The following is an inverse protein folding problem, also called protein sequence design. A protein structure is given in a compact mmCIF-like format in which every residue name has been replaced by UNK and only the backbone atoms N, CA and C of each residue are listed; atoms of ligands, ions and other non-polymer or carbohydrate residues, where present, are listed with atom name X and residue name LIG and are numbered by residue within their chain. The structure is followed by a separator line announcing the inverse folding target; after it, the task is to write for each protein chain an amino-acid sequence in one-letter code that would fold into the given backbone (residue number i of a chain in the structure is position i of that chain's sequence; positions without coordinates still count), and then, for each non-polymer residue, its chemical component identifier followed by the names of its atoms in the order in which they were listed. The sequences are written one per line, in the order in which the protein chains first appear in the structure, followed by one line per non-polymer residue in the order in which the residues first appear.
data_IF_203002052208
#
_entry.id   IF_203002052208
#
_cell.length_a   1.000
_cell.length_b   1.000
_cell.length_c   1.000
_cell.angle_alpha   90.00
_cell.angle_beta   90.00
_cell.angle_gamma   90.00
#
_symmetry.space_group_name_H-M   'P 1'
#
loop_
_entity.id
_entity.type
_entity.pdbx_description
1 polymer ?
#
# COMPACT_ATOMS: atom_id res chain seq x y z
N UNK A 1 19.35 -5.20 -7.80
CA UNK A 1 18.59 -4.61 -8.70
C UNK A 1 18.78 -5.20 -9.98
N UNK A 2 17.69 -5.95 -10.85
CA UNK A 2 18.20 -6.72 -11.76
C UNK A 2 17.94 -5.28 -13.19
N UNK A 3 18.88 -5.62 -14.21
CA UNK A 3 18.42 -4.81 -15.21
C UNK A 3 17.23 -4.68 -15.55
N UNK A 4 17.00 -3.64 -15.98
CA UNK A 4 15.86 -3.24 -17.07
C UNK A 4 16.02 -3.82 -18.38
N UNK A 5 14.84 -4.68 -18.38
CA UNK A 5 14.82 -5.34 -19.76
C UNK A 5 14.82 -4.93 -21.18
N UNK A 6 15.56 -5.32 -22.10
CA UNK A 6 15.43 -4.30 -23.49
C UNK A 6 14.70 -4.30 -24.35
N UNK A 7 14.17 -3.23 -24.94
CA UNK A 7 12.44 -2.98 -25.63
C UNK A 7 12.45 -4.72 -26.65
N UNK A 8 13.30 -5.19 -27.11
CA UNK A 8 13.61 -6.24 -27.69
C UNK A 8 13.12 -7.48 -27.23
N UNK A 9 13.56 -7.53 -26.12
CA UNK A 9 13.12 -8.66 -24.49
C UNK A 9 11.98 -8.95 -24.85
N UNK A 10 11.18 -7.59 -24.42
CA UNK A 10 9.71 -7.30 -24.00
C UNK A 10 9.30 -8.05 -24.96
N UNK A 11 9.55 -7.40 -26.15
CA UNK A 11 8.83 -7.83 -27.49
C UNK A 11 8.85 -9.14 -27.62
N UNK A 12 9.81 -9.46 -27.82
CA UNK A 12 10.08 -11.47 -28.06
C UNK A 12 9.16 -12.11 -26.95
N UNK A 13 9.24 -11.67 -25.66
CA UNK A 13 8.69 -12.13 -23.86
C UNK A 13 6.76 -12.09 -24.72
N UNK A 14 6.30 -10.94 -25.26
CA UNK A 14 5.04 -10.73 -25.67
C UNK A 14 4.45 -11.71 -26.99
N UNK A 15 5.29 -11.70 -27.62
CA UNK A 15 5.21 -12.32 -29.06
C UNK A 15 5.36 -14.30 -28.25
N UNK A 16 6.16 -14.37 -27.52
CA UNK A 16 5.63 -16.00 -26.98
C UNK A 16 4.76 -15.98 -25.97
N UNK A 17 4.26 -15.03 -25.10
CA UNK A 17 3.09 -15.34 -24.60
C UNK A 17 1.62 -14.95 -25.36
N UNK A 18 1.57 -14.45 -25.75
CA UNK A 18 0.43 -14.43 -27.36
C UNK A 18 0.58 -15.49 -27.83
N UNK A 19 1.55 -16.35 -28.26
CA UNK A 19 1.87 -17.77 -28.69
C UNK A 19 1.26 -19.11 -28.20
N UNK A 20 1.58 -18.77 -26.82
CA UNK A 20 1.29 -19.52 -25.58
C UNK A 20 -0.39 -19.50 -25.22
N UNK A 21 -0.89 -18.22 -25.25
CA UNK A 21 -2.72 -18.20 -24.85
C UNK A 21 -3.38 -18.48 -25.83
N UNK A 22 -2.58 -18.34 -27.20
CA UNK A 22 -3.30 -18.75 -28.37
C UNK A 22 -3.66 -20.43 -27.88
N UNK A 23 -2.87 -21.15 -28.06
CA UNK A 23 -2.63 -22.53 -27.81
C UNK A 23 -3.03 -23.42 -26.54
N UNK A 24 -3.15 -22.61 -25.47
CA UNK A 24 -3.22 -23.33 -24.01
C UNK A 24 -4.47 -21.35 -23.70
N UNK A 25 -5.20 -21.50 -24.27
CA UNK A 25 -6.70 -20.53 -23.47
C UNK A 25 -7.10 -20.49 -21.98
N UNK A 26 -6.85 -21.90 -21.61
CA UNK A 26 -6.64 -22.17 -20.59
C UNK A 26 -5.43 -22.37 -19.16
N UNK A 27 -4.92 -21.70 -19.60
CA UNK A 27 -3.46 -22.02 -19.00
C UNK A 27 -3.58 -20.25 -18.15
N UNK A 28 -3.85 -19.77 -17.28
CA UNK A 28 -4.15 -18.57 -16.55
C UNK A 28 -3.20 -17.71 -16.35
N UNK A 29 -1.74 -18.52 -15.70
CA UNK A 29 -0.62 -17.75 -16.06
C UNK A 29 0.19 -17.20 -17.41
N UNK A 30 -0.17 -17.71 -18.27
CA UNK A 30 0.26 -17.07 -20.02
C UNK A 30 -0.61 -16.04 -19.84
N UNK A 31 -1.72 -15.83 -19.66
CA UNK A 31 -3.27 -14.41 -19.61
C UNK A 31 -2.66 -13.56 -18.66
N UNK A 32 -2.15 -13.43 -17.06
CA UNK A 32 -1.93 -12.83 -16.51
C UNK A 32 -0.41 -12.14 -17.33
N UNK A 33 0.74 -12.71 -17.24
CA UNK A 33 1.87 -12.51 -17.64
C UNK A 33 1.86 -11.58 -19.09
N UNK A 34 1.00 -12.46 -20.18
CA UNK A 34 0.92 -11.47 -21.38
C UNK A 34 0.02 -9.84 -20.92
N UNK A 35 -1.10 -9.99 -20.06
CA UNK A 35 -1.46 -8.68 -19.65
C UNK A 35 -0.52 -7.84 -18.83
N UNK A 36 0.76 -8.40 -18.28
CA UNK A 36 1.62 -7.13 -17.67
C UNK A 36 2.32 -6.75 -18.63
N UNK A 37 2.78 -7.43 -19.61
CA UNK A 37 3.94 -7.34 -20.80
C UNK A 37 2.77 -6.04 -21.43
N UNK A 38 1.49 -6.16 -21.92
CA UNK A 38 0.71 -5.50 -22.71
C UNK A 38 0.51 -3.86 -21.98
N UNK A 39 0.59 -3.87 -20.34
CA UNK A 39 0.69 -2.64 -19.49
C UNK A 39 1.27 -2.02 -19.54
N UNK A 40 2.27 -2.54 -19.99
CA UNK A 40 3.46 -1.43 -20.14
C UNK A 40 3.25 -0.47 -21.14
N UNK A 41 2.25 -0.78 -22.43
CA UNK A 41 2.46 -0.10 -23.42
C UNK A 41 0.84 0.66 -23.47
N UNK A 42 -0.04 -0.43 -23.58
CA UNK A 42 -1.47 -0.31 -23.28
C UNK A 42 -2.22 -0.48 -22.28
N UNK A 43 -2.55 -0.20 -21.21
CA UNK A 43 -3.32 -0.23 -19.91
C UNK A 43 -4.62 -0.82 -20.35
N UNK A 44 -5.41 0.02 -21.70
CA UNK A 44 -6.74 -1.01 -21.93
C UNK A 44 -6.50 -1.61 -22.50
N UNK A 45 -5.78 -2.25 -23.36
CA UNK A 45 -5.99 -3.44 -23.92
C UNK A 45 -5.49 -4.65 -23.32
N UNK A 46 -4.21 -4.73 -22.38
CA UNK A 46 -4.59 -5.45 -21.09
C UNK A 46 -5.39 -5.70 -19.99
N UNK A 47 -6.24 -4.52 -20.01
CA UNK A 47 -7.28 -4.80 -19.21
C UNK A 47 -8.82 -5.78 -19.74
N UNK A 48 -8.36 -5.46 -21.47
CA UNK A 48 -9.88 -6.40 -21.96
C UNK A 48 -8.97 -8.13 -21.83
N UNK A 49 -7.67 -8.07 -21.60
CA UNK A 49 -7.28 -9.06 -21.53
C UNK A 49 -7.34 -9.91 -20.08
N UNK A 50 -7.37 -9.32 -19.44
CA UNK A 50 -7.65 -10.09 -17.76
C UNK A 50 -8.97 -10.08 -17.37
N UNK A 51 -9.86 -9.29 -18.52
CA UNK A 51 -11.49 -9.13 -17.73
C UNK A 51 -11.80 -10.33 -18.74
N UNK A 52 -11.08 -10.68 -20.24
CA UNK A 52 -11.51 -12.67 -20.57
C UNK A 52 -10.75 -13.52 -19.70
N UNK A 53 -9.62 -13.47 -19.05
CA UNK A 53 -8.93 -14.66 -18.37
C UNK A 53 -10.01 -14.32 -17.10
N UNK A 54 -10.52 -13.36 -16.11
CA UNK A 54 -11.00 -13.28 -14.95
C UNK A 54 -12.42 -13.79 -15.43
N UNK A 55 -12.77 -13.86 -16.40
CA UNK A 55 -14.51 -14.21 -16.61
C UNK A 55 -14.04 -16.04 -17.19
N UNK A 56 -13.20 -16.06 -18.01
CA UNK A 56 -12.96 -18.09 -17.72
C UNK A 56 -12.71 -18.42 -16.30
N UNK A 57 -12.09 -18.07 -15.69
CA UNK A 57 -11.66 -18.31 -13.86
C UNK A 57 -12.94 -18.27 -13.24
N UNK A 58 -13.92 -17.36 -13.29
CA UNK A 58 -15.11 -17.40 -12.46
C UNK A 58 -16.08 -18.48 -13.26
N UNK A 59 -15.98 -18.76 -14.58
CA UNK A 59 -17.52 -19.40 -15.15
C UNK A 59 -16.74 -20.88 -14.46
N UNK A 60 -15.81 -21.41 -13.89
CA UNK A 60 -15.13 -22.54 -13.03
C UNK A 60 -15.48 -22.42 -11.67
N UNK A 61 -15.80 -21.52 -11.09
CA UNK A 61 -16.28 -21.13 -9.47
C UNK A 61 -17.85 -21.46 -9.24
N UNK A 62 -18.18 -22.33 -8.82
CA UNK A 62 -19.91 -22.28 -8.65
C UNK A 62 -20.45 -21.59 -8.16
N UNK A 63 -21.81 -21.03 -8.33
CA UNK A 63 -22.53 -19.82 -8.57
C UNK A 63 -22.94 -20.02 -6.87
N UNK A 64 -23.47 -21.04 -6.61
CA UNK A 64 -22.91 -21.20 -5.00
C UNK A 64 -22.39 -20.92 -4.00
N UNK A 65 -21.25 -21.06 -4.66
CA UNK A 65 -19.83 -20.76 -3.67
C UNK A 65 -19.73 -19.43 -2.70
N UNK A 66 -19.95 -19.64 -1.71
CA UNK A 66 -20.14 -18.51 -0.90
C UNK A 66 -18.10 -18.34 -0.16
N UNK A 67 -17.55 -19.01 -0.33
CA UNK A 67 -16.49 -19.75 0.29
C UNK A 67 -15.16 -18.63 0.02
N UNK A 68 -14.14 -19.15 0.78
CA UNK A 68 -12.55 -18.01 0.57
C UNK A 68 -12.14 -19.20 -0.43
N UNK A 69 -11.14 -18.33 -1.55
CA UNK A 69 -10.28 -18.68 -2.27
C UNK A 69 -8.68 -18.56 -1.49
N UNK A 70 -8.11 -19.63 -0.65
CA UNK A 70 -6.92 -19.55 0.08
C UNK A 70 -5.27 -19.29 -0.79
N UNK A 71 -5.03 -18.47 -0.25
CA UNK A 71 -3.96 -17.84 -1.27
C UNK A 71 -2.71 -18.78 -0.72
N UNK A 72 -2.52 -20.42 0.20
CA UNK A 72 -1.51 -20.84 0.03
C UNK A 72 -1.82 -22.09 -0.67
N UNK A 73 -3.35 -22.11 -1.69
CA UNK A 73 -3.00 -22.94 -3.15
C UNK A 73 -2.55 -22.27 -4.08
N UNK A 74 -1.76 -22.92 -4.33
CA UNK A 74 -0.61 -22.32 -5.57
C UNK A 74 -1.76 -21.83 -7.02
N UNK A 75 -2.67 -22.92 -7.49
CA UNK A 75 -3.44 -22.67 -8.76
C UNK A 75 -4.35 -21.77 -7.98
N UNK A 76 -4.71 -21.23 -6.73
CA UNK A 76 -5.62 -19.62 -6.36
C UNK A 76 -4.77 -19.07 -6.77
N UNK A 77 -3.68 -18.34 -6.15
CA UNK A 77 -2.94 -17.01 -6.36
C UNK A 77 -2.64 -16.47 -8.05
N UNK A 78 -3.08 -16.80 -8.86
CA UNK A 78 -3.47 -16.70 -10.30
C UNK A 78 -4.09 -15.75 -10.50
N UNK A 79 -5.66 -16.58 -10.05
CA UNK A 79 -6.76 -15.62 -10.25
C UNK A 79 -6.71 -14.27 -8.90
N UNK A 80 -5.99 -14.56 -7.79
CA UNK A 80 -6.39 -13.55 -7.06
C UNK A 80 -5.46 -12.42 -7.73
N UNK A 81 -4.11 -12.94 -7.92
CA UNK A 81 -3.48 -11.74 -9.16
C UNK A 81 -3.83 -11.06 -10.02
N UNK A 82 -4.83 -11.84 -11.23
CA UNK A 82 -5.30 -11.34 -11.59
C UNK A 82 -6.27 -9.91 -11.19
N UNK A 83 -7.03 -10.59 -10.26
CA UNK A 83 -8.03 -9.38 -9.66
C UNK A 83 -7.40 -8.27 -9.02
N UNK A 84 -5.81 -8.22 -8.66
CA UNK A 84 -5.14 -7.49 -7.96
C UNK A 84 -4.68 -6.42 -9.18
N UNK A 85 -4.56 -7.21 -10.31
CA UNK A 85 -3.90 -5.96 -10.89
C UNK A 85 -4.77 -5.54 -11.88
N UNK A 86 -5.99 -6.36 -11.87
CA UNK A 86 -7.04 -5.42 -12.45
C UNK A 86 -7.79 -4.44 -11.45
N UNK A 87 -7.32 -4.23 -10.54
CA UNK A 87 -7.47 -3.29 -9.53
C UNK A 87 -6.90 -2.20 -9.85
N UNK A 88 -5.51 -2.55 -9.78
CA UNK A 88 -4.70 -1.17 -10.42
C UNK A 88 -4.63 -0.68 -11.47
N UNK A 89 -4.74 -1.52 -12.73
CA UNK A 89 -5.73 -0.93 -13.87
C UNK A 89 -6.34 -0.29 -14.01
N UNK A 90 -8.09 -0.49 -13.18
CA UNK A 90 -8.55 0.14 -13.09
C UNK A 90 -8.50 1.34 -12.06
N UNK A 91 -7.52 1.63 -11.42
CA UNK A 91 -7.15 2.73 -10.85
C UNK A 91 -6.38 3.79 -11.77
N UNK A 92 -5.12 3.28 -12.55
CA UNK A 92 -4.78 3.61 -13.37
C UNK A 92 -5.30 4.63 -14.75
N UNK A 93 -6.73 3.56 -14.91
CA UNK A 93 -7.62 4.36 -15.80
C UNK A 93 -8.53 5.37 -15.35
N UNK A 94 -8.65 5.26 -14.15
CA UNK A 94 -9.69 6.35 -13.12
C UNK A 94 -10.90 5.63 -12.98
N UNK A 95 -11.36 4.31 -13.40
CA UNK A 95 -12.44 3.44 -12.92
C UNK A 95 -12.50 3.10 -11.49
N UNK A 96 -12.44 4.38 -10.45
CA UNK A 96 -12.40 3.90 -9.03
C UNK A 96 -13.56 3.26 -9.13
N UNK A 97 -14.71 3.27 -9.14
CA UNK A 97 -15.76 2.77 -8.53
C UNK A 97 -15.47 1.38 -9.24
N UNK A 98 -14.63 0.38 -10.11
CA UNK A 98 -14.42 -0.97 -10.38
C UNK A 98 -13.15 -0.99 -9.60
N UNK A 99 -12.51 -0.31 -9.14
CA UNK A 99 -11.25 -0.41 -8.52
C UNK A 99 -11.38 -0.67 -6.62
N UNK A 100 -12.18 0.03 -6.37
CA UNK A 100 -13.19 -0.58 -5.10
C UNK A 100 -13.73 -1.84 -5.15
N UNK A 101 -14.77 -2.10 -6.21
CA UNK A 101 -15.08 -3.35 -6.19
C UNK A 101 -14.06 -4.17 -6.44
N UNK A 102 -13.32 -4.10 -6.85
CA UNK A 102 -12.31 -5.40 -7.10
C UNK A 102 -11.43 -5.71 -5.42
N UNK A 103 -11.49 -4.35 -5.13
CA UNK A 103 -10.63 -3.69 -3.54
C UNK A 103 -11.58 -5.21 -2.60
N UNK A 104 -12.82 -5.05 -2.61
CA UNK A 104 -13.78 -5.47 -2.15
C UNK A 104 -14.05 -7.17 -1.93
N UNK A 105 -14.03 -7.66 -3.33
CA UNK A 105 -14.77 -8.47 -4.10
C UNK A 105 -12.93 -9.65 -3.13
N UNK A 106 -11.78 -8.89 -3.31
CA UNK A 106 -9.94 -9.48 -3.38
C UNK A 106 -10.38 -9.48 -1.59
N UNK A 107 -10.71 -8.96 -0.22
CA UNK A 107 -10.68 -9.06 0.62
C UNK A 107 -11.70 -9.93 1.33
N UNK A 108 -13.01 -10.08 0.45
CA UNK A 108 -14.04 -11.30 0.32
C UNK A 108 -13.42 -12.89 0.03
N UNK A 109 -12.50 -12.80 -0.79
CA UNK A 109 -12.23 -13.76 -1.15
C UNK A 109 -10.80 -14.24 -0.61
N UNK A 110 -10.27 -13.69 -0.30
CA UNK A 110 -8.94 -13.84 0.44
C UNK A 110 -8.40 -13.08 1.51
N UNK A 111 -9.44 -13.63 2.91
CA UNK A 111 -9.65 -12.73 3.90
C UNK A 111 -7.98 -12.47 4.58
N UNK A 112 -7.35 -13.09 4.68
CA UNK A 112 -5.68 -13.07 4.48
C UNK A 112 -4.96 -11.78 4.39
N UNK A 113 -5.69 -11.61 3.00
CA UNK A 113 -4.72 -10.46 2.54
C UNK A 113 -3.60 -10.44 2.12
N UNK A 114 -3.25 -11.83 1.53
CA UNK A 114 -1.83 -11.70 0.98
C UNK A 114 -1.60 -10.64 0.28
N UNK A 115 -2.04 -10.08 -0.55
CA UNK A 115 -1.71 -9.39 -1.57
C UNK A 115 -1.72 -7.71 -0.16
N UNK A 116 -2.07 -7.32 0.69
CA UNK A 116 -2.12 -6.14 1.22
C UNK A 116 -3.20 -4.76 0.60
N UNK A 117 -4.35 -5.88 0.24
CA UNK A 117 -5.51 -4.60 -0.28
C UNK A 117 -5.91 -4.25 0.63
N UNK A 118 -5.94 -4.82 2.39
CA UNK A 118 -6.48 -3.91 3.36
C UNK A 118 -6.31 -2.24 3.08
N UNK A 119 -4.59 -1.81 2.86
CA UNK A 119 -4.17 -0.59 2.94
C UNK A 119 -4.71 0.27 1.62
N UNK A 120 -5.11 -0.58 0.69
CA UNK A 120 -5.35 0.29 -0.48
C UNK A 120 -6.68 0.60 -0.53
N UNK A 121 -7.13 0.03 -0.07
CA UNK A 121 -9.32 0.05 0.01
C UNK A 121 -9.92 1.15 0.74
N UNK A 122 -9.14 1.83 1.57
CA UNK A 122 -9.46 3.44 2.47
C UNK A 122 -8.77 4.47 1.48
N UNK A 123 -7.72 3.93 1.00
CA UNK A 123 -7.01 5.01 0.19
C UNK A 123 -8.21 5.26 -1.00
N UNK A 124 -8.55 4.20 -2.00
CA UNK A 124 -9.49 3.71 -2.99
C UNK A 124 -10.47 5.15 -2.16
N UNK A 125 -11.32 4.71 -1.01
CA UNK A 125 -12.53 5.09 -0.46
C UNK A 125 -12.35 6.59 -0.09
N UNK A 126 -11.11 7.27 0.38
CA UNK A 126 -11.37 8.59 -0.10
C UNK A 126 -10.99 9.17 -0.66
N UNK A 127 -10.33 8.69 -2.14
CA UNK A 127 -10.12 9.35 -3.01
C UNK A 127 -11.51 9.49 -3.83
N UNK A 128 -12.64 8.41 -4.26
CA UNK A 128 -14.07 8.71 -3.94
C UNK A 128 -14.38 9.61 -3.03
N UNK A 129 -14.41 9.93 -2.31
CA UNK A 129 -14.56 10.99 -1.35
C UNK A 129 -15.76 10.07 -0.40
N UNK A 130 -15.74 8.74 -0.15
CA UNK A 130 -16.63 7.90 0.49
C UNK A 130 -15.64 7.72 1.95
N UNK A 131 -15.62 9.44 2.98
CA UNK A 131 -15.35 8.95 4.40
C UNK A 131 -15.91 8.29 4.90
N UNK A 132 -17.10 7.75 5.48
CA UNK A 132 -17.53 7.25 6.10
C UNK A 132 -16.99 5.42 5.76
N UNK A 133 -16.89 5.14 5.07
CA UNK A 133 -16.29 3.64 4.41
C UNK A 133 -15.30 3.43 4.62
N UNK A 134 -14.27 4.53 4.13
CA UNK A 134 -12.72 4.88 4.82
C UNK A 134 -12.47 3.93 6.07
N UNK A 135 -13.07 5.04 7.02
CA UNK A 135 -13.30 4.54 8.39
C UNK A 135 -13.67 3.32 8.90
N UNK A 136 -14.62 2.65 8.21
CA UNK A 136 -14.73 1.63 8.37
C UNK A 136 -14.23 -0.14 7.99
N UNK A 137 -13.24 0.87 7.41
CA UNK A 137 -12.28 -0.18 6.52
C UNK A 137 -10.58 -0.29 7.08
N UNK A 138 -10.53 0.71 7.68
CA UNK A 138 -9.39 0.82 8.46
C UNK A 138 -9.29 0.11 9.81
N UNK A 139 -10.84 -0.90 10.60
CA UNK A 139 -10.30 -1.41 11.24
C UNK A 139 -9.97 -2.84 11.29
N UNK A 140 -10.06 -3.16 9.81
CA UNK A 140 -9.28 -4.40 9.60
C UNK A 140 -7.47 -4.50 10.29
N UNK A 141 -7.36 -2.64 10.07
CA UNK A 141 -5.28 -3.02 10.78
C UNK A 141 -5.44 -1.97 12.08
N UNK A 142 -6.17 -1.93 12.90
CA UNK A 142 -6.24 -1.03 13.38
C UNK A 142 -5.23 -1.26 14.76
N UNK A 143 -4.95 -2.61 14.97
CA UNK A 143 -3.93 -2.66 16.23
C UNK A 143 -2.73 -2.37 15.48
N UNK A 144 -2.46 -2.41 14.50
CA UNK A 144 -1.18 -2.41 13.29
C UNK A 144 -0.26 -0.72 13.46
N UNK A 145 0.64 -1.08 14.73
CA UNK A 145 1.60 -0.35 15.13
C UNK A 145 2.91 0.04 14.07
N UNK A 146 2.96 1.19 13.73
CA UNK A 146 4.78 1.93 13.27
C UNK A 146 4.50 1.08 11.89
N UNK A 147 3.54 0.59 10.90
CA UNK A 147 3.74 -0.10 9.59
C UNK A 147 2.60 1.00 8.85
N UNK A 148 2.81 0.53 7.02
CA UNK A 148 1.83 1.39 6.52
C UNK A 148 0.26 1.49 6.77
N UNK A 149 -0.52 0.63 7.50
CA UNK A 149 -1.73 1.35 8.16
C UNK A 149 -1.61 2.20 9.05
N UNK A 150 -0.64 2.80 9.72
CA UNK A 150 -0.66 3.93 10.52
C UNK A 150 -1.22 5.63 9.87
N UNK A 151 -0.07 5.94 8.77
CA UNK A 151 -0.57 7.22 7.66
C UNK A 151 -1.61 6.92 7.28
N UNK A 152 -2.38 5.45 7.14
CA UNK A 152 -3.36 5.72 6.38
C UNK A 152 -4.46 6.19 7.71
N UNK A 153 -4.68 5.26 8.68
CA UNK A 153 -5.50 6.13 9.61
C UNK A 153 -5.21 7.39 10.18
N UNK A 154 -4.28 7.99 9.95
CA UNK A 154 -3.65 9.45 9.85
C UNK A 154 -4.95 9.74 9.23
N UNK A 155 -4.58 9.73 8.06
CA UNK A 155 -5.51 10.33 6.59
C UNK A 155 -7.23 10.04 6.37
N UNK A 156 -7.86 8.66 7.02
CA UNK A 156 -9.08 8.40 7.29
C UNK A 156 -9.63 9.85 8.60
N UNK A 157 -8.63 9.55 9.99
CA UNK A 157 -8.92 10.57 10.79
C UNK A 157 -9.14 11.91 10.21
N UNK A 158 -7.84 12.90 9.84
CA UNK A 158 -8.34 13.59 9.42
C UNK A 158 -9.56 13.88 8.40
N UNK A 159 -9.75 13.19 7.37
CA UNK A 159 -10.67 13.60 6.39
C UNK A 159 -12.12 13.19 6.76
N UNK A 160 -12.34 12.27 8.39
CA UNK A 160 -13.30 12.55 9.31
C UNK A 160 -13.49 13.40 10.24
N UNK A 161 -12.60 14.43 9.76
CA UNK A 161 -12.46 15.27 11.23
C UNK A 161 -12.25 15.16 12.56
N UNK A 162 -11.55 13.94 12.74
CA UNK A 162 -11.03 13.18 14.38
C UNK A 162 -9.75 13.94 14.10
N UNK A 163 -9.11 15.41 14.18
CA UNK A 163 -7.87 15.76 14.65
C UNK A 163 -7.06 15.46 16.04
N UNK A 164 -7.99 14.99 16.95
CA UNK A 164 -6.45 14.04 17.71
C UNK A 164 -5.80 13.21 17.16
N UNK A 165 -7.21 12.49 16.48
CA UNK A 165 -6.29 10.73 16.43
C UNK A 165 -5.61 10.83 15.01
N UNK A 166 -6.12 11.97 13.93
CA UNK A 166 -5.14 12.46 12.76
C UNK A 166 -3.11 12.87 13.29
N UNK A 167 -3.39 13.38 14.75
CA UNK A 167 -2.20 13.84 15.10
C UNK A 167 -1.61 12.73 15.85
N UNK A 168 -1.95 12.15 16.81
CA UNK A 168 -1.85 10.53 17.18
C UNK A 168 -0.95 9.54 16.18
N UNK A 169 -1.79 9.05 15.02
CA UNK A 169 -1.32 8.47 13.88
C UNK A 169 -0.07 9.05 13.30
N UNK A 170 -0.12 10.16 13.00
CA UNK A 170 1.02 10.71 12.56
C UNK A 170 1.85 11.15 12.46
N UNK A 171 2.10 11.04 13.82
CA UNK A 171 3.46 11.20 14.96
C UNK A 171 3.88 9.78 15.10
N UNK A 172 2.84 8.77 15.04
CA UNK A 172 3.43 7.51 15.53
C UNK A 172 3.76 6.32 14.12
N UNK A 173 3.33 7.37 12.87
CA UNK A 173 4.17 7.84 11.66
C UNK A 173 5.58 7.73 11.65
N UNK A 174 5.92 8.61 11.58
CA UNK A 174 6.86 9.56 12.05
C UNK A 174 8.17 8.91 12.86
N UNK A 175 7.44 8.66 13.75
CA UNK A 175 8.25 7.71 15.00
C UNK A 175 8.70 6.42 14.40
N UNK A 176 7.73 5.41 13.95
CA UNK A 176 7.72 3.99 13.50
C UNK A 176 8.80 4.25 12.27
N UNK A 177 8.32 5.37 11.49
CA UNK A 177 8.87 4.93 9.98
C UNK A 177 9.62 6.62 9.80
N UNK A 178 11.09 7.14 10.28
CA UNK A 178 11.36 8.68 9.72
C UNK A 178 11.07 8.90 7.86
N UNK A 179 11.14 7.75 7.45
CA UNK A 179 11.22 8.41 5.78
C UNK A 179 10.15 8.97 5.42
N UNK A 180 8.83 8.67 6.34
CA UNK A 180 7.55 9.06 5.85
C UNK A 180 8.04 10.55 5.89
N UNK A 181 8.20 11.47 6.74
CA UNK A 181 8.45 12.61 6.65
C UNK A 181 9.00 13.34 5.15
N UNK A 182 9.85 12.53 4.39
CA UNK A 182 10.16 12.93 2.92
C UNK A 182 9.22 13.12 2.17
N UNK A 183 8.05 11.33 2.28
CA UNK A 183 6.67 11.77 1.56
C UNK A 183 6.21 12.95 1.87
N UNK A 184 5.62 13.33 3.15
CA UNK A 184 4.72 14.19 3.44
C UNK A 184 5.72 15.72 2.98
N UNK A 185 6.77 15.71 2.69
CA UNK A 185 7.83 17.16 2.31
C UNK A 185 7.72 17.15 0.70
N UNK A 186 7.04 16.14 0.08
CA UNK A 186 6.76 15.75 -1.29
C UNK A 186 8.08 15.06 -2.61
N UNK A 187 9.07 14.64 -1.33
CA UNK A 187 10.48 14.37 -1.94
C UNK A 187 9.91 12.82 -1.79
N UNK A 188 9.26 11.97 -2.32
CA UNK A 188 8.97 9.86 -2.29
C UNK A 188 10.42 9.34 -2.53
N UNK A 189 10.84 10.01 -3.55
CA UNK A 189 12.28 9.42 -4.63
C UNK A 189 13.41 9.59 -3.58
N UNK A 190 13.71 10.34 -2.44
CA UNK A 190 14.65 9.87 -1.81
C UNK A 190 15.17 9.29 -0.72
N UNK A 191 13.77 8.25 -0.29
CA UNK A 191 13.55 7.49 0.48
C UNK A 191 14.02 6.31 0.84
N UNK A 192 14.36 6.00 2.06
CA UNK A 192 14.94 4.29 2.59
C UNK A 192 16.05 4.52 1.99
N UNK A 193 16.68 4.99 1.75
CA UNK A 193 18.68 5.06 1.77
C UNK A 193 19.53 4.26 2.49
N UNK A 194 18.98 4.63 3.96
CA UNK A 194 19.13 4.07 5.20
C UNK A 194 18.45 3.23 6.23
N UNK A 195 19.06 2.39 6.42
CA UNK A 195 17.94 1.71 8.07
C UNK A 195 17.74 2.77 9.17
N UNK A 196 18.51 3.67 9.22
CA UNK A 196 18.06 5.10 9.83
C UNK A 196 16.69 5.20 9.66
N UNK A 197 16.13 5.27 8.35
CA UNK A 197 14.56 6.15 7.51
C UNK A 197 13.69 4.91 7.49
N UNK A 198 14.07 3.30 7.89
CA UNK A 198 13.02 2.12 7.85
C UNK A 198 13.01 1.71 8.95
N UNK A 199 14.07 1.83 10.20
CA UNK A 199 14.21 1.13 11.77
C UNK A 199 13.69 0.16 11.55
N UNK A 200 14.47 -0.60 10.35
CA UNK A 200 13.89 -2.30 10.19
C UNK A 200 12.80 -3.08 9.53
N UNK A 201 12.05 -1.20 9.07
CA UNK A 201 11.04 -1.98 8.30
C UNK A 201 10.94 -1.53 6.73
N UNK A 202 10.78 -2.39 5.76
CA UNK A 202 11.02 -2.46 4.98
C UNK A 202 9.51 -2.09 4.18
N UNK A 203 9.53 -1.04 3.60
CA UNK A 203 7.46 -0.40 2.92
C UNK A 203 7.91 -0.38 1.10
N UNK A 204 7.04 -1.06 0.69
CA UNK A 204 7.12 -0.73 -0.56
C UNK A 204 6.23 1.00 -0.94
N UNK A 205 7.26 1.65 -1.23
CA UNK A 205 6.96 2.96 -1.34
C UNK A 205 6.54 3.61 -2.81
N UNK A 206 6.78 2.71 -3.56
CA UNK A 206 6.49 2.80 -4.98
C UNK A 206 4.57 3.12 -5.00
N UNK A 207 4.44 1.29 -4.79
CA UNK A 207 3.45 1.30 -4.36
C UNK A 207 2.27 2.07 -3.32
N UNK A 208 3.01 2.39 -2.24
CA UNK A 208 2.62 3.51 -1.22
C UNK A 208 1.86 4.33 -1.32
N UNK A 209 3.20 5.28 -2.40
CA UNK A 209 2.64 6.53 -2.67
C UNK A 209 1.61 6.56 -3.73
N UNK A 210 1.90 5.79 -4.61
CA UNK A 210 0.64 6.07 -5.76
C UNK A 210 -0.73 5.82 -5.39
N UNK A 211 -1.27 5.33 -4.48
CA UNK A 211 -2.23 5.85 -3.94
C UNK A 211 -2.91 6.92 -2.46
N UNK A 212 -1.57 6.73 -1.88
CA UNK A 212 -1.47 7.94 -0.49
C UNK A 212 -0.99 8.88 -1.35
N UNK A 213 -0.52 9.40 -2.07
CA UNK A 213 -0.14 10.98 -2.60
C UNK A 213 -1.41 11.84 -3.05
N UNK A 214 -1.87 11.41 -3.39
CA UNK A 214 -3.60 11.57 -4.42
C UNK A 214 -4.39 11.68 -2.85
N UNK A 215 -4.23 11.24 -2.03
CA UNK A 215 -5.33 11.22 -1.02
C UNK A 215 -4.44 12.47 -0.12
N UNK A 216 -2.91 12.44 0.23
CA UNK A 216 -2.72 13.81 0.90
C UNK A 216 -2.58 14.95 0.32
N UNK A 217 -2.86 15.25 -1.02
CA UNK A 217 -3.04 16.48 -1.74
C UNK A 217 -4.45 16.91 -1.92
N UNK A 218 -5.12 15.80 -2.11
CA UNK A 218 -6.28 15.49 -2.92
C UNK A 218 -7.64 16.02 -1.64
N UNK A 219 -7.22 15.70 -0.07
CA UNK A 219 -8.11 16.33 0.83
C UNK A 219 -7.38 17.59 1.23
N UNK A 220 -8.56 18.37 1.31
CA UNK A 220 -8.72 19.89 1.48
C UNK A 220 -8.04 19.92 3.13
N UNK A 221 -7.07 20.53 2.91
CA UNK A 221 -6.04 21.15 4.13
C UNK A 221 -5.47 19.88 4.57
N UNK A 222 -5.73 18.91 4.06
CA UNK A 222 -4.55 17.34 5.11
C UNK A 222 -3.00 17.75 4.56
N UNK A 223 -2.48 17.45 3.65
CA UNK A 223 -1.53 18.28 3.43
C UNK A 223 -0.68 19.63 4.45
N UNK A 224 -1.59 20.66 4.46
CA UNK A 224 -0.92 21.51 4.97
C UNK A 224 -1.08 21.82 6.74
N UNK A 225 -1.95 20.33 7.54
CA UNK A 225 -2.05 19.82 8.55
C UNK A 225 -1.07 19.32 8.94
N UNK A 226 -0.39 18.14 7.84
CA UNK A 226 0.88 17.22 8.26
C UNK A 226 2.21 18.12 8.05
N UNK A 227 1.80 19.32 6.92
CA UNK A 227 3.58 20.01 7.03
C UNK A 227 3.31 20.66 8.03
N UNK A 228 2.04 21.15 8.84
CA UNK A 228 2.51 22.03 10.25
C UNK A 228 2.78 21.11 11.41
N UNK A 229 2.52 20.09 11.62
CA UNK A 229 2.62 19.14 12.10
C UNK A 229 4.10 18.84 12.39
N UNK A 230 4.53 18.46 11.19
CA UNK A 230 6.20 17.99 11.03
C UNK A 230 7.14 18.99 10.84
N UNK A 231 6.37 20.31 11.08
CA UNK A 231 7.31 21.76 11.45
C UNK A 231 7.42 22.19 12.69
N UNK A 232 6.81 21.11 13.47
CA UNK A 232 6.64 21.53 15.02
C UNK A 232 8.02 21.64 15.80
N UNK A 233 8.74 22.47 15.88
CA UNK A 233 10.41 22.07 17.05
C UNK A 233 10.52 20.75 17.93
N UNK A 234 9.25 20.81 18.31
CA UNK A 234 8.89 19.36 19.31
C UNK A 234 9.03 18.61 18.43
N UNK A 235 8.28 18.32 17.58
CA UNK A 235 8.06 17.26 17.09
C UNK A 235 9.82 16.83 16.73
N UNK A 236 10.66 17.34 15.91
CA UNK A 236 11.81 17.60 14.84
C UNK A 236 12.90 17.04 16.61
N UNK A 237 12.19 17.40 17.41
CA UNK A 237 13.16 17.33 18.72
C UNK A 237 13.04 15.95 19.00
N UNK A 238 11.64 15.10 19.28
CA UNK A 238 11.17 14.09 19.54
C UNK A 238 12.06 12.68 18.49
N UNK A 239 11.88 13.44 16.94
CA UNK A 239 12.34 12.60 15.81
C UNK A 239 14.15 12.32 16.12
N UNK A 240 15.18 14.06 16.42
CA UNK A 240 16.30 13.09 16.93
C UNK A 240 16.87 12.90 17.86
N UNK A 241 15.69 12.71 19.18
CA UNK A 241 15.95 12.02 20.39
C UNK A 241 15.74 10.67 20.09
N UNK A 242 14.66 10.32 19.27
CA UNK A 242 14.35 9.13 19.30
C UNK A 242 15.38 8.26 18.17
N UNK A 243 15.80 8.72 17.02
CA UNK A 243 17.56 8.38 16.46
C UNK A 243 18.33 8.41 17.13
N UNK A 244 18.39 9.04 18.02
CA UNK A 244 19.99 8.38 19.00
C UNK A 244 19.46 7.48 20.02
N UNK A 245 18.35 7.14 20.20
CA UNK A 245 17.94 5.87 21.09
C UNK A 245 18.12 4.51 20.15
N UNK A 246 17.33 5.04 18.79
CA UNK A 246 17.64 3.83 17.85
C UNK A 246 19.30 3.57 17.49
N UNK A 247 19.72 4.89 17.50
CA UNK A 247 20.96 4.44 17.04
C UNK A 247 22.07 3.62 18.60
N UNK A 248 21.74 4.25 19.59
CA UNK A 248 22.85 3.61 20.68
C UNK A 248 21.92 2.38 21.36
N UNK A 249 21.10 1.62 20.87
CA UNK A 249 20.21 0.62 20.94
C UNK A 249 21.39 -0.33 19.82
N UNK A 250 21.53 -0.38 18.23
CA UNK A 250 22.06 -1.08 17.53
C UNK A 250 23.81 -1.29 17.51
N UNK A 251 24.39 0.27 18.05
CA UNK A 251 25.93 0.25 17.99
C UNK A 251 26.50 0.51 19.44
N UNK A 252 26.23 0.27 20.19
CA UNK A 252 26.55 0.53 21.56
C UNK A 252 25.13 0.79 22.42
N UNK A 253 25.04 -1.14 22.92
CA UNK A 253 23.74 -1.13 23.79
C UNK A 253 24.24 -1.25 25.46
N UNK A 254 23.67 -0.30 26.12
CA UNK A 254 23.75 0.26 27.62
C UNK A 254 22.10 -0.09 28.04
N UNK A 255 22.50 0.04 28.90
CA UNK A 255 21.52 -0.46 30.16
C UNK A 255 20.14 0.52 29.55
N UNK A 256 20.82 1.63 29.53
CA UNK A 256 19.55 3.43 28.74
C UNK A 256 18.79 2.75 27.67
N UNK A 257 19.74 2.39 26.91
CA UNK A 257 19.27 2.20 24.91
C UNK A 257 18.98 1.04 24.87
N UNK A 258 17.71 0.68 25.16
CA UNK A 258 16.69 -1.04 25.17
C UNK A 258 15.94 -0.61 23.81
N UNK A 259 15.24 -1.68 22.94
CA UNK A 259 13.80 -1.47 22.31
C UNK A 259 12.63 -0.89 22.99
N UNK A 260 12.74 -1.66 24.28
CA UNK A 260 11.39 -1.17 25.20
C UNK A 260 11.43 0.28 25.62
N UNK A 261 12.91 0.91 26.26
CA UNK A 261 12.91 2.33 26.10
C UNK A 261 12.70 2.92 25.07
N UNK A 262 12.88 2.71 23.58
CA UNK A 262 12.90 3.43 22.42
C UNK A 262 11.14 3.36 22.37
N UNK A 263 10.74 2.32 22.51
CA UNK A 263 9.48 2.05 22.55
C UNK A 263 8.14 2.88 23.34
N UNK A 264 8.81 3.12 24.60
CA UNK A 264 8.15 4.10 25.63
C UNK A 264 8.48 4.77 25.49
N UNK A 265 9.51 5.84 24.71
CA UNK A 265 10.00 7.22 24.24
C UNK A 265 8.95 7.57 22.91
N UNK A 266 8.65 6.01 22.34
CA UNK A 266 7.35 6.54 21.18
C UNK A 266 5.94 7.15 21.97
N UNK A 267 5.51 6.14 23.11
CA UNK A 267 4.33 6.26 23.35
C UNK A 267 4.19 7.68 24.19
N UNK A 268 5.31 7.81 25.03
CA UNK A 268 5.49 9.10 25.65
C UNK A 268 5.46 10.08 24.70
N UNK A 269 6.26 10.94 23.75
CA UNK A 269 5.91 11.57 22.83
C UNK A 269 4.89 11.50 21.84
N UNK A 270 4.32 10.70 21.59
CA UNK A 270 2.83 10.59 21.09
C UNK A 270 2.05 11.11 22.40
N UNK A 271 2.28 11.16 23.37
CA UNK A 271 1.11 11.14 24.58
C UNK A 271 1.50 12.95 24.73
N UNK A 272 2.16 13.50 24.63
CA UNK A 272 2.52 14.66 24.96
C UNK A 272 2.18 15.58 23.85
N UNK A 273 2.38 15.24 22.44
CA UNK A 273 2.65 15.97 21.25
C UNK A 273 0.89 16.07 20.71
N UNK A 274 0.46 14.63 20.84
CA UNK A 274 -1.10 14.70 19.98
C UNK A 274 -1.69 15.91 20.48
#
# INVERSE_FOLDING_TARGET
MGREPHPEELAEAEEWARSITLRRPDFLDAGLFLAELVAINDVSEASKILDDYIARSEALIPTEFRGKIDWLYDGNRTYLRMLYLRMEMAYQTADIARSIKLARKLLKLCPNDNQGVRYDLPLLLLIKGNIASATRSIRAFAHERGYIGTPIRAFVAYANGDIKSFRVNLLEALFYWPGFRRFIEGNPSEFGQTDTDRRGKIIDMEEFAQLAWPVLVGIPGLKQASMALIGDDQVRLAEARLRDLWHGFFRNPTPNSSREQWSKSIDHYVNVLS
#
